data_IF_765193887887
#
_entry.id   IF_765193887887
#
_cell.length_a   1.000
_cell.length_b   1.000
_cell.length_c   1.000
_cell.angle_alpha   90.00
_cell.angle_beta   90.00
_cell.angle_gamma   90.00
#
_symmetry.space_group_name_H-M   'P 1'
#
loop_
_entity.id
_entity.type
_entity.pdbx_description
1 polymer ?
#
# COMPACT_ATOMS: atom_id res chain seq x y z
N UNK A 1 11.57 2.23 19.62
CA UNK A 1 12.00 2.07 18.61
C UNK A 1 10.44 1.80 17.01
N UNK A 2 9.86 0.88 17.92
CA UNK A 2 8.67 0.69 16.79
C UNK A 2 7.66 1.54 16.60
N UNK A 3 7.64 2.69 17.64
CA UNK A 3 6.03 3.75 17.43
C UNK A 3 6.53 4.51 16.23
N UNK A 4 8.04 4.59 16.04
CA UNK A 4 7.78 5.70 14.73
C UNK A 4 7.63 5.25 13.46
N UNK A 5 7.71 3.82 13.12
CA UNK A 5 7.27 3.41 11.89
C UNK A 5 5.70 2.88 11.30
N UNK A 6 4.96 2.97 12.33
CA UNK A 6 3.23 3.15 11.93
C UNK A 6 2.99 3.90 11.25
N UNK A 7 3.23 5.44 12.22
CA UNK A 7 2.65 6.76 12.10
C UNK A 7 3.31 6.97 10.83
N UNK A 8 4.77 6.44 10.42
CA UNK A 8 5.02 6.72 8.98
C UNK A 8 4.13 5.84 8.08
N UNK A 9 3.85 5.70 8.08
CA UNK A 9 3.00 4.39 6.95
C UNK A 9 1.42 5.00 7.13
N UNK A 10 0.93 5.68 7.99
CA UNK A 10 -0.61 6.52 7.96
C UNK A 10 -0.18 7.79 7.47
N UNK A 11 0.90 8.16 7.60
CA UNK A 11 1.21 9.72 7.21
C UNK A 11 2.20 9.40 5.69
N UNK A 12 2.16 8.47 5.40
CA UNK A 12 2.65 8.39 3.82
C UNK A 12 1.90 8.02 3.07
N UNK A 13 0.30 7.55 3.51
CA UNK A 13 -0.88 8.05 2.32
C UNK A 13 -0.71 9.59 2.13
N UNK A 14 -0.41 11.36 3.10
CA UNK A 14 0.10 12.27 2.36
C UNK A 14 1.40 12.21 1.24
N UNK A 15 2.04 10.83 1.31
CA UNK A 15 3.13 11.16 -0.11
C UNK A 15 2.98 10.62 -0.83
N UNK A 16 1.55 10.35 -1.30
CA UNK A 16 0.47 10.32 -2.69
C UNK A 16 0.26 11.64 -2.98
N UNK A 17 0.65 12.57 -2.12
CA UNK A 17 0.00 13.91 -1.99
C UNK A 17 -1.40 13.97 -0.94
N UNK A 18 -1.63 15.15 0.14
CA UNK A 18 -2.28 15.33 1.23
C UNK A 18 -3.43 14.93 1.13
N UNK A 19 -4.33 13.72 2.11
CA UNK A 19 -5.28 13.62 1.99
C UNK A 19 -5.47 15.02 3.18
N UNK A 20 -5.90 16.18 2.44
CA UNK A 20 -6.47 17.23 2.92
C UNK A 20 -7.55 17.75 2.72
N UNK A 21 -8.80 17.30 3.13
CA UNK A 21 -10.21 18.13 3.00
C UNK A 21 -9.51 19.55 2.56
N UNK A 22 -9.29 20.33 2.09
CA UNK A 22 -8.87 21.68 1.96
C UNK A 22 -7.78 22.02 1.23
N UNK A 23 -6.78 21.26 0.62
CA UNK A 23 -5.97 21.47 0.21
C UNK A 23 -6.87 21.75 -1.46
N UNK A 24 -6.48 23.08 -1.95
CA UNK A 24 -7.04 23.63 -3.42
C UNK A 24 -6.66 22.99 -4.25
N UNK A 25 -7.15 22.22 -4.97
CA UNK A 25 -6.01 21.09 -5.99
C UNK A 25 -6.50 22.27 -6.79
N UNK A 26 -4.81 22.15 -7.51
CA UNK A 26 -4.56 23.12 -8.98
C UNK A 26 -5.65 22.35 -9.94
N UNK A 27 -6.49 22.46 -10.06
CA UNK A 27 -7.24 21.76 -11.88
C UNK A 27 -7.27 22.39 -12.68
N UNK A 28 -5.21 22.95 -12.87
CA UNK A 28 -4.86 23.21 -14.06
C UNK A 28 -4.62 21.58 -14.20
N UNK A 29 -5.24 21.77 -15.93
CA UNK A 29 -5.01 20.13 -16.50
C UNK A 29 -3.28 20.46 -16.99
N UNK A 30 -2.35 20.17 -16.17
CA UNK A 30 -1.58 20.14 -17.07
C UNK A 30 -1.20 19.59 -18.41
N UNK A 31 -1.19 19.85 -19.40
CA UNK A 31 -1.06 19.30 -20.99
C UNK A 31 0.30 19.10 -21.04
N UNK A 32 0.60 17.81 -21.44
CA UNK A 32 2.04 17.27 -21.81
C UNK A 32 1.61 17.16 -22.82
N UNK A 33 2.23 17.62 -23.83
CA UNK A 33 2.35 17.69 -25.41
C UNK A 33 3.25 16.47 -25.51
N UNK A 34 3.51 14.92 -26.12
CA UNK A 34 4.02 14.32 -26.98
C UNK A 34 3.89 13.70 -28.22
N UNK A 35 4.98 14.23 -28.98
CA UNK A 35 5.27 13.64 -30.61
C UNK A 35 5.68 12.44 -30.22
N UNK A 36 4.72 11.28 -30.76
CA UNK A 36 4.57 10.16 -31.00
C UNK A 36 5.15 9.43 -32.40
N UNK A 37 6.11 8.99 -32.97
CA UNK A 37 6.29 8.27 -34.80
C UNK A 37 6.06 7.08 -34.40
N UNK A 38 4.87 6.71 -35.67
CA UNK A 38 4.18 5.93 -36.01
C UNK A 38 5.21 4.57 -35.94
N UNK A 39 5.25 3.54 -35.51
CA UNK A 39 5.69 2.20 -35.27
C UNK A 39 4.86 1.62 -35.51
N UNK A 40 5.17 0.44 -37.06
CA UNK A 40 4.64 -0.66 -37.46
C UNK A 40 4.59 -1.60 -36.23
N UNK A 41 3.79 -2.80 -36.36
CA UNK A 41 3.57 -3.78 -35.49
C UNK A 41 4.96 -4.69 -35.76
N UNK A 42 5.92 -5.04 -34.57
CA UNK A 42 7.27 -6.21 -35.38
C UNK A 42 6.44 -7.25 -35.56
N UNK A 43 7.23 -7.82 -36.52
CA UNK A 43 6.97 -9.12 -37.34
C UNK A 43 7.01 -10.10 -35.99
N UNK A 44 7.73 -9.97 -34.65
CA UNK A 44 7.75 -11.09 -33.72
C UNK A 44 7.13 -9.95 -32.49
N UNK A 45 5.92 -10.06 -32.68
CA UNK A 45 5.08 -9.26 -31.89
C UNK A 45 4.75 -9.15 -30.14
N UNK A 46 5.22 -10.26 -29.81
CA UNK A 46 5.87 -10.57 -28.46
C UNK A 46 7.09 -10.70 -28.03
N UNK A 47 7.51 -10.06 -28.91
CA UNK A 47 9.55 -10.66 -28.59
C UNK A 47 10.04 -9.71 -27.51
N UNK A 48 9.18 -8.30 -27.56
CA UNK A 48 9.73 -7.54 -26.47
C UNK A 48 8.49 -7.63 -25.21
N UNK A 49 9.39 -7.65 -23.69
CA UNK A 49 8.28 -8.37 -22.73
C UNK A 49 9.25 -7.16 -21.68
N UNK A 50 8.04 -7.12 -20.56
CA UNK A 50 8.36 -6.24 -19.49
C UNK A 50 8.44 -7.33 -18.11
N UNK A 51 8.25 -8.77 -18.54
CA UNK A 51 8.63 -9.81 -17.60
C UNK A 51 9.31 -11.08 -18.23
N UNK A 52 9.90 -11.87 -17.46
CA UNK A 52 10.69 -12.97 -17.52
C UNK A 52 9.77 -14.12 -18.14
N UNK A 53 10.16 -14.83 -19.52
CA UNK A 53 9.49 -16.32 -19.97
C UNK A 53 10.05 -17.23 -19.19
N UNK A 54 8.72 -17.70 -18.95
CA UNK A 54 8.84 -19.19 -18.53
C UNK A 54 9.98 -20.08 -18.77
N UNK A 55 10.61 -19.96 -19.54
CA UNK A 55 11.79 -20.79 -20.20
C UNK A 55 13.02 -20.00 -19.19
N UNK A 56 12.94 -18.72 -19.09
CA UNK A 56 14.27 -17.82 -18.49
C UNK A 56 14.36 -18.23 -16.88
N UNK A 57 13.25 -18.12 -16.49
CA UNK A 57 12.61 -18.48 -15.01
C UNK A 57 13.45 -19.69 -14.36
N UNK A 58 14.24 -19.32 -13.12
CA UNK A 58 14.91 -20.44 -12.13
C UNK A 58 14.17 -20.31 -11.00
N UNK A 59 13.85 -21.40 -10.75
CA UNK A 59 13.24 -22.14 -9.38
C UNK A 59 14.55 -21.28 -8.49
N UNK A 60 13.84 -20.75 -7.94
CA UNK A 60 14.67 -19.70 -6.48
C UNK A 60 13.71 -18.41 -6.28
N UNK A 61 13.79 -18.40 -4.83
CA UNK A 61 12.93 -17.51 -4.53
C UNK A 61 13.65 -15.95 -4.71
N UNK A 62 12.95 -14.88 -4.91
CA UNK A 62 13.08 -13.79 -5.47
C UNK A 62 13.25 -12.65 -3.98
N UNK A 63 12.54 -13.07 -3.11
CA UNK A 63 12.53 -12.14 -1.89
C UNK A 63 13.88 -11.87 -1.29
N UNK A 64 14.83 -13.49 -1.11
CA UNK A 64 15.97 -13.25 -0.75
C UNK A 64 16.56 -12.44 -1.55
N UNK A 65 16.50 -12.11 -2.65
CA UNK A 65 17.29 -11.11 -3.88
C UNK A 65 16.96 -9.57 -3.06
N UNK A 66 15.66 -9.70 -3.08
CA UNK A 66 15.21 -8.23 -2.28
C UNK A 66 15.70 -7.75 -0.91
N UNK A 67 15.61 -8.85 -0.27
CA UNK A 67 16.31 -8.33 1.35
C UNK A 67 18.09 -7.95 1.18
N UNK A 68 18.80 -8.97 0.55
CA UNK A 68 19.75 -8.43 0.05
C UNK A 68 20.32 -7.30 -0.83
N UNK A 69 19.43 -6.87 -1.93
CA UNK A 69 19.00 -5.23 -2.36
C UNK A 69 19.23 -4.33 -1.10
N UNK A 70 18.01 -4.33 -0.61
CA UNK A 70 17.91 -3.51 0.56
C UNK A 70 18.94 -3.63 1.62
N UNK A 71 20.00 -4.74 2.25
CA UNK A 71 21.15 -4.57 2.77
C UNK A 71 22.21 -3.95 2.02
N UNK A 72 22.32 -3.76 0.71
CA UNK A 72 23.60 -3.06 -0.45
C UNK A 72 22.68 -1.80 -0.17
N UNK A 73 21.58 -1.64 0.00
CA UNK A 73 21.10 0.15 -0.04
C UNK A 73 22.03 0.91 0.65
N UNK A 74 22.79 2.36 -0.29
CA UNK A 74 23.36 3.34 0.70
C UNK A 74 22.56 3.53 1.83
N UNK A 75 23.26 3.70 2.90
CA UNK A 75 22.90 4.34 4.10
C UNK A 75 22.22 5.79 4.33
N UNK A 76 21.55 5.68 4.95
CA UNK A 76 21.19 7.42 5.51
C UNK A 76 21.88 7.79 6.47
N UNK A 77 23.34 8.26 5.90
CA UNK A 77 24.51 8.72 6.27
C UNK A 77 24.86 10.26 6.37
N UNK A 78 25.54 10.94 6.75
CA UNK A 78 25.92 12.31 6.27
C UNK A 78 25.61 13.37 4.84
N UNK A 79 25.02 12.81 4.58
CA UNK A 79 24.81 13.11 3.04
C UNK A 79 22.76 13.27 2.52
N UNK A 80 22.90 14.45 1.88
CA UNK A 80 21.14 14.92 1.08
C UNK A 80 21.05 13.93 0.11
N UNK A 81 21.89 12.65 -0.01
CA UNK A 81 21.48 12.15 -1.28
C UNK A 81 20.61 11.66 -1.12
N UNK A 82 19.36 11.17 -0.34
CA UNK A 82 17.87 11.07 -0.87
C UNK A 82 16.82 12.15 -0.87
N UNK A 83 17.45 13.01 -0.28
CA UNK A 83 17.20 14.49 -0.82
C UNK A 83 16.78 14.78 -2.43
N UNK A 84 18.56 14.94 -2.42
CA UNK A 84 18.53 14.96 -3.89
C UNK A 84 18.21 14.25 -5.28
N UNK A 85 18.21 12.82 -4.60
CA UNK A 85 17.73 12.04 -5.58
C UNK A 85 16.00 12.55 -6.08
N UNK A 86 15.13 12.86 -4.68
CA UNK A 86 14.02 13.04 -5.01
C UNK A 86 13.47 14.37 -5.76
N UNK A 87 14.87 15.42 -5.14
CA UNK A 87 14.56 16.83 -6.13
C UNK A 87 15.05 16.38 -7.93
N UNK A 88 15.65 15.91 -7.85
CA UNK A 88 16.45 15.53 -9.75
C UNK A 88 15.28 14.74 -10.09
N UNK A 89 14.22 13.46 -9.37
CA UNK A 89 13.21 13.01 -10.00
C UNK A 89 12.38 13.70 -10.58
N UNK A 90 12.00 14.95 -9.75
CA UNK A 90 11.17 16.30 -10.10
C UNK A 90 11.59 17.34 -11.31
N UNK A 91 12.41 17.59 -11.10
CA UNK A 91 13.23 18.64 -11.97
C UNK A 91 12.90 18.44 -13.47
N UNK A 92 13.31 19.19 -14.68
CA UNK A 92 12.87 18.99 -15.87
C UNK A 92 14.68 17.81 -16.35
N UNK A 93 14.02 17.35 -17.39
CA UNK A 93 15.05 16.04 -17.57
C UNK A 93 16.50 16.55 -18.14
N UNK A 94 16.22 17.94 -18.89
CA UNK A 94 17.47 18.80 -19.71
C UNK A 94 18.10 20.05 -18.74
N UNK A 95 17.72 19.74 -17.77
CA UNK A 95 18.31 20.32 -16.47
C UNK A 95 19.04 19.82 -15.46
N UNK A 96 19.49 18.05 -15.47
CA UNK A 96 19.49 17.43 -15.06
C UNK A 96 21.23 17.29 -14.35
N UNK A 97 21.81 17.66 -13.31
CA UNK A 97 23.15 17.24 -12.92
C UNK A 97 23.92 15.55 -13.28
N UNK A 98 24.03 15.80 -14.68
CA UNK A 98 23.88 14.17 -15.36
C UNK A 98 25.87 13.73 -14.15
N UNK A 99 26.34 14.74 -14.36
CA UNK A 99 27.89 14.07 -13.29
C UNK A 99 26.97 13.68 -12.07
N UNK A 100 26.97 14.40 -11.52
CA UNK A 100 26.43 13.85 -10.22
C UNK A 100 24.87 13.07 -9.94
N UNK A 101 24.31 13.10 -10.89
CA UNK A 101 23.26 11.87 -10.87
C UNK A 101 23.89 10.63 -11.17
N UNK A 102 24.87 10.17 -11.92
CA UNK A 102 25.76 8.94 -12.00
C UNK A 102 26.43 8.63 -11.06
N UNK A 103 26.83 9.49 -10.51
CA UNK A 103 27.82 9.11 -9.11
C UNK A 103 26.76 8.43 -8.05
N UNK A 104 25.56 9.30 -8.06
CA UNK A 104 24.70 9.33 -7.41
C UNK A 104 24.47 7.56 -7.01
N UNK A 105 24.06 7.34 -8.50
CA UNK A 105 23.41 6.31 -8.67
C UNK A 105 24.35 5.11 -9.26
N UNK A 106 25.45 4.93 -8.97
CA UNK A 106 26.42 4.26 -8.90
C UNK A 106 26.92 3.61 -8.01
N UNK A 107 26.62 4.53 -6.37
CA UNK A 107 26.25 3.88 -5.11
C UNK A 107 25.28 2.36 -4.90
N UNK A 108 24.12 2.82 -5.89
CA UNK A 108 23.13 1.67 -6.21
C UNK A 108 23.90 0.80 -6.69
N UNK A 109 24.74 0.38 -7.15
CA UNK A 109 25.40 -0.45 -8.68
C UNK A 109 24.88 -2.03 -8.06
N UNK A 110 24.90 -2.11 -6.53
CA UNK A 110 25.19 -3.45 -6.14
C UNK A 110 23.54 -3.86 -5.91
N UNK A 111 22.97 -2.65 -5.45
CA UNK A 111 21.30 -3.14 -4.86
C UNK A 111 20.89 -3.54 -6.35
N UNK A 112 20.73 -2.43 -7.73
CA UNK A 112 20.52 -2.60 -8.81
C UNK A 112 20.70 -4.09 -9.73
N UNK A 113 22.36 -4.51 -9.06
CA UNK A 113 22.33 -5.70 -9.56
C UNK A 113 21.70 -7.08 -9.27
N UNK A 114 21.16 -6.95 -7.83
CA UNK A 114 20.62 -8.08 -7.37
C UNK A 114 18.67 -7.44 -7.72
N UNK A 115 18.33 -6.82 -7.93
CA UNK A 115 17.07 -6.44 -8.44
C UNK A 115 17.23 -7.54 -9.65
N UNK A 116 17.86 -6.75 -10.80
CA UNK A 116 17.72 -7.65 -12.07
C UNK A 116 18.10 -9.08 -11.80
N UNK A 117 19.15 -9.60 -10.73
CA UNK A 117 19.04 -11.08 -10.84
C UNK A 117 17.66 -11.60 -10.03
N UNK A 118 16.66 -10.67 -9.38
CA UNK A 118 15.55 -11.62 -9.00
C UNK A 118 14.36 -11.58 -10.13
N UNK A 119 14.73 -10.68 -11.30
CA UNK A 119 13.82 -10.69 -12.30
C UNK A 119 13.12 -11.98 -12.94
N UNK A 120 14.56 -12.65 -12.59
CA UNK A 120 14.79 -14.31 -13.10
C UNK A 120 14.04 -15.16 -12.45
N UNK A 121 13.64 -15.10 -10.86
CA UNK A 121 13.01 -16.02 -10.01
C UNK A 121 11.41 -16.26 -10.36
N UNK A 122 11.20 -17.98 -9.80
CA UNK A 122 10.19 -18.57 -10.19
C UNK A 122 9.04 -17.77 -9.45
N UNK A 123 9.08 -17.44 -8.20
CA UNK A 123 8.27 -17.26 -6.91
C UNK A 123 9.01 -16.12 -5.87
N UNK A 124 8.33 -15.06 -5.33
CA UNK A 124 8.85 -14.60 -4.12
C UNK A 124 7.87 -14.64 -3.11
N UNK A 125 8.45 -15.39 -2.22
CA UNK A 125 7.98 -16.01 -1.05
C UNK A 125 8.43 -15.16 0.05
N UNK A 126 7.72 -14.31 1.37
CA UNK A 126 8.89 -13.25 1.83
C UNK A 126 8.71 -14.48 3.37
N UNK A 127 7.91 -15.74 3.52
CA UNK A 127 7.63 -16.21 4.64
C UNK A 127 7.79 -15.05 6.38
N UNK A 128 6.84 -14.45 6.06
CA UNK A 128 6.63 -13.18 7.55
C UNK A 128 6.11 -14.23 8.55
N UNK A 129 6.48 -14.19 10.05
CA UNK A 129 5.61 -14.59 10.76
C UNK A 129 3.95 -13.47 10.93
N UNK A 130 2.91 -14.09 9.81
CA UNK A 130 1.87 -13.00 9.78
C UNK A 130 0.94 -13.00 11.35
N UNK A 131 1.50 -14.02 11.99
CA UNK A 131 0.06 -14.29 13.43
C UNK A 131 0.75 -13.31 14.10
N UNK A 132 2.14 -12.63 14.53
CA UNK A 132 2.56 -11.87 15.22
C UNK A 132 1.48 -10.35 15.00
N UNK A 133 0.82 -10.03 13.75
CA UNK A 133 -0.28 -9.20 13.63
C UNK A 133 0.23 -7.95 13.32
N UNK A 134 0.30 -6.75 14.28
CA UNK A 134 0.92 -5.25 14.47
C UNK A 134 2.19 -5.80 15.01
N UNK A 135 2.91 -6.32 15.53
CA UNK A 135 4.14 -6.66 16.01
C UNK A 135 5.32 -6.88 15.38
N UNK A 136 4.16 -7.57 13.96
CA UNK A 136 5.59 -8.05 12.82
C UNK A 136 5.80 -7.03 11.90
N UNK A 137 7.30 -7.32 12.19
CA UNK A 137 8.58 -6.14 11.62
C UNK A 137 8.30 -6.30 9.60
N UNK A 138 8.00 -5.00 9.53
CA UNK A 138 8.71 -5.16 7.77
C UNK A 138 9.60 -4.05 7.92
N UNK A 139 10.88 -4.24 8.34
CA UNK A 139 12.13 -3.54 7.89
C UNK A 139 12.82 -2.68 7.00
N UNK A 140 12.76 -3.41 6.06
CA UNK A 140 13.35 -3.20 4.98
C UNK A 140 12.33 -2.19 3.59
N UNK A 141 10.70 -1.67 4.45
CA UNK A 141 9.66 -1.23 3.21
C UNK A 141 10.33 0.38 3.22
N UNK A 142 11.03 1.18 3.68
CA UNK A 142 11.21 2.02 3.61
C UNK A 142 12.28 2.28 2.27
N UNK A 143 13.61 1.23 2.38
CA UNK A 143 14.68 0.65 1.41
C UNK A 143 13.97 0.42 0.67
N UNK A 144 13.14 -0.81 0.23
CA UNK A 144 12.66 -0.40 -1.04
C UNK A 144 12.02 1.30 -1.99
N UNK A 145 11.60 1.07 -1.15
CA UNK A 145 10.56 2.70 -2.22
C UNK A 145 12.31 3.47 -2.64
N UNK A 146 13.16 3.51 -1.81
CA UNK A 146 14.57 4.18 -1.97
C UNK A 146 14.91 3.91 -3.28
N UNK A 147 15.41 2.24 -3.53
CA UNK A 147 15.86 1.67 -4.30
C UNK A 147 15.44 2.28 -5.51
N UNK A 148 13.36 2.22 -5.39
CA UNK A 148 12.52 2.28 -6.49
C UNK A 148 12.84 3.51 -6.80
N UNK A 149 13.55 4.78 -6.34
CA UNK A 149 13.36 6.10 -6.46
C UNK A 149 14.74 6.71 -7.44
N UNK A 150 15.68 5.79 -6.90
CA UNK A 150 17.07 5.31 -7.59
C UNK A 150 16.94 4.73 -9.16
N UNK A 151 16.05 3.80 -8.90
CA UNK A 151 15.75 2.97 -10.42
C UNK A 151 14.57 3.84 -11.55
N UNK A 152 13.78 4.70 -10.48
CA UNK A 152 13.01 5.52 -11.30
C UNK A 152 13.84 7.04 -11.91
N UNK A 153 14.78 7.17 -11.23
CA UNK A 153 16.08 8.16 -11.84
C UNK A 153 17.13 7.63 -12.50
N UNK A 154 17.14 6.62 -12.48
CA UNK A 154 18.28 5.36 -13.48
C UNK A 154 17.27 5.67 -14.62
N UNK A 155 16.35 5.10 -14.83
CA UNK A 155 15.85 5.27 -16.24
C UNK A 155 15.27 6.68 -17.05
N UNK A 156 14.85 7.73 -15.81
CA UNK A 156 14.71 8.33 -16.67
C UNK A 156 16.20 9.34 -17.42
N UNK A 157 17.08 8.81 -16.85
CA UNK A 157 18.64 9.23 -17.01
C UNK A 157 19.09 8.61 -18.74
N UNK A 158 18.24 7.45 -18.42
CA UNK A 158 18.87 6.71 -19.89
C UNK A 158 17.88 6.92 -20.69
N UNK A 159 15.98 6.97 -20.43
CA UNK A 159 15.88 7.91 -21.63
C UNK A 159 16.32 8.70 -22.16
N UNK A 160 16.80 9.85 -21.53
CA UNK A 160 17.50 11.45 -21.61
C UNK A 160 18.57 11.26 -22.74
N UNK A 161 19.36 9.82 -21.97
CA UNK A 161 20.61 9.55 -23.26
C UNK A 161 20.37 8.69 -24.18
N UNK A 162 19.37 8.59 -24.60
CA UNK A 162 18.58 7.87 -25.48
C UNK A 162 19.13 6.08 -26.06
N UNK A 163 18.95 5.60 -24.59
CA UNK A 163 19.63 4.13 -24.14
C UNK A 163 18.79 3.73 -23.95
N UNK A 164 18.16 2.76 -25.36
CA UNK A 164 16.98 2.60 -25.28
C UNK A 164 16.74 1.20 -24.97
N UNK A 165 18.02 0.22 -24.90
CA UNK A 165 17.63 -1.14 -24.32
C UNK A 165 17.55 -1.11 -22.94
N UNK A 166 19.09 -0.18 -22.47
CA UNK A 166 19.19 -0.25 -21.01
C UNK A 166 17.99 0.40 -19.99
N UNK A 167 17.24 1.32 -20.55
CA UNK A 167 15.89 1.83 -19.89
C UNK A 167 14.66 0.93 -20.02
N UNK A 168 14.60 -0.31 -21.15
CA UNK A 168 13.87 -1.33 -21.53
C UNK A 168 14.10 -2.18 -20.15
N UNK A 169 15.13 -2.58 -19.76
CA UNK A 169 15.73 -3.56 -18.89
C UNK A 169 15.56 -2.69 -17.79
N UNK A 170 15.65 -1.43 -17.21
CA UNK A 170 15.35 -0.80 -16.05
C UNK A 170 13.76 -0.72 -15.49
N UNK A 171 13.28 -0.38 -16.53
CA UNK A 171 12.06 -0.61 -16.68
C UNK A 171 11.36 -1.79 -15.93
N UNK A 172 11.88 -2.89 -17.19
CA UNK A 172 11.35 -4.20 -16.77
C UNK A 172 11.80 -5.18 -15.06
N UNK A 173 12.73 -4.39 -14.60
CA UNK A 173 13.52 -4.66 -13.26
C UNK A 173 12.78 -3.79 -12.10
N UNK A 174 11.88 -2.24 -12.27
CA UNK A 174 11.13 -1.68 -11.19
C UNK A 174 9.76 -2.84 -11.32
N UNK A 175 9.73 -2.54 -12.69
CA UNK A 175 8.19 -3.26 -12.73
C UNK A 175 8.27 -4.89 -12.08
N UNK A 176 8.77 -5.62 -12.19
CA UNK A 176 9.17 -7.00 -11.18
C UNK A 176 9.37 -6.79 -9.99
N UNK A 177 10.02 -5.64 -9.86
CA UNK A 177 10.27 -5.05 -8.30
C UNK A 177 9.15 -4.66 -7.60
N UNK A 178 8.55 -4.11 -7.81
CA UNK A 178 6.82 -3.54 -7.70
C UNK A 178 6.02 -4.86 -7.30
N UNK A 179 6.06 -5.89 -8.25
CA UNK A 179 5.20 -6.80 -8.57
C UNK A 179 5.93 -8.06 -7.08
N UNK A 180 6.85 -8.51 -7.12
CA UNK A 180 7.67 -9.41 -6.39
C UNK A 180 7.25 -8.22 -4.56
N UNK A 181 7.57 -7.21 -4.64
CA UNK A 181 6.80 -6.80 -3.36
C UNK A 181 6.01 -6.58 -2.99
N UNK A 182 4.66 -6.86 -3.88
CA UNK A 182 3.16 -6.96 -3.71
C UNK A 182 3.02 -8.32 -3.73
N UNK A 183 3.79 -9.23 -3.28
CA UNK A 183 3.25 -10.37 -3.35
C UNK A 183 3.38 -10.97 -1.88
N UNK A 184 3.27 -9.92 -0.91
CA UNK A 184 3.56 -10.07 0.28
C UNK A 184 2.38 -10.05 0.63
N UNK A 185 2.26 -10.91 2.31
CA UNK A 185 0.59 -10.92 2.77
C UNK A 185 -0.14 -9.83 3.05
N UNK A 186 0.63 -8.46 3.28
CA UNK A 186 0.25 -7.15 4.01
C UNK A 186 -0.45 -6.33 2.80
N UNK A 187 -1.72 -5.47 2.72
CA UNK A 187 -1.82 -4.63 2.47
C UNK A 187 -0.59 -3.07 2.13
N UNK A 188 -0.06 -3.34 3.00
CA UNK A 188 1.15 -2.37 3.70
C UNK A 188 1.93 -2.61 1.72
N UNK A 189 2.17 -3.78 2.28
CA UNK A 189 3.72 -4.38 0.98
C UNK A 189 2.64 -4.26 -0.30
N UNK A 190 0.97 -4.29 -0.65
CA UNK A 190 0.91 -4.10 -2.21
C UNK A 190 0.50 -2.68 -2.17
N UNK A 191 0.28 -1.47 -0.90
CA UNK A 191 0.62 -0.18 -1.22
C UNK A 191 1.33 0.30 -1.81
N UNK A 192 3.51 -0.33 -1.26
CA UNK A 192 4.60 0.01 -2.00
C UNK A 192 4.69 -0.85 -3.21
N UNK A 193 3.84 -1.89 -3.56
CA UNK A 193 4.39 -2.40 -4.92
C UNK A 193 3.68 -1.45 -6.08
N UNK A 194 2.33 -1.22 -5.39
CA UNK A 194 1.34 0.09 -6.76
C UNK A 194 2.21 1.01 -6.54
N UNK A 195 2.88 1.37 -5.31
CA UNK A 195 3.61 2.94 -5.71
C UNK A 195 4.75 2.96 -6.44
N UNK A 196 5.96 1.85 -6.61
CA UNK A 196 6.85 1.28 -7.24
C UNK A 196 6.41 1.34 -8.73
N UNK A 197 5.30 0.36 -9.07
CA UNK A 197 4.91 0.05 -10.37
C UNK A 197 4.23 1.54 -11.23
N UNK A 198 3.43 2.27 -10.41
CA UNK A 198 3.38 3.69 -10.47
C UNK A 198 4.33 4.83 -10.63
N UNK A 199 5.55 4.66 -10.10
CA UNK A 199 6.49 5.26 -10.57
C UNK A 199 7.33 4.87 -11.84
N UNK A 200 7.21 3.77 -12.24
CA UNK A 200 7.96 2.97 -13.46
C UNK A 200 7.10 3.66 -14.54
N UNK A 201 5.63 3.45 -14.66
CA UNK A 201 5.17 3.84 -15.63
C UNK A 201 4.46 5.35 -15.96
N UNK A 202 5.22 6.23 -14.43
CA UNK A 202 4.95 7.59 -15.37
C UNK A 202 5.78 8.12 -16.00
N UNK A 203 7.19 7.32 -16.46
CA UNK A 203 8.04 7.61 -17.58
C UNK A 203 7.80 7.04 -19.03
N UNK A 204 7.00 6.00 -19.16
CA UNK A 204 6.30 5.28 -20.34
C UNK A 204 5.96 6.08 -21.64
N UNK A 205 5.34 7.39 -21.23
CA UNK A 205 5.42 8.12 -22.53
C UNK A 205 6.41 8.94 -23.02
N UNK A 206 7.35 9.49 -21.93
CA UNK A 206 8.59 10.08 -22.48
C UNK A 206 9.87 8.68 -23.26
N UNK A 207 9.94 7.62 -22.65
CA UNK A 207 10.54 6.38 -23.00
C UNK A 207 9.47 5.87 -24.69
N UNK A 208 8.40 5.47 -24.59
CA UNK A 208 7.99 5.81 -26.07
C UNK A 208 7.96 6.72 -26.92
N UNK A 209 8.12 8.07 -26.90
CA UNK A 209 8.63 9.26 -27.28
C UNK A 209 10.00 9.30 -27.67
N UNK A 210 11.01 7.92 -27.72
CA UNK A 210 12.36 8.80 -27.97
C UNK A 210 12.13 7.86 -29.64
N UNK A 211 13.58 8.27 -30.24
CA UNK A 211 13.32 8.12 -31.91
C UNK A 211 13.31 6.69 -32.09
N UNK A 212 13.86 6.01 -31.11
CA UNK A 212 14.39 4.04 -31.56
C UNK A 212 13.86 4.04 -30.74
N UNK A 213 12.54 4.02 -29.92
CA UNK A 213 11.66 3.44 -28.96
C UNK A 213 11.05 2.30 -29.64
N UNK A 214 10.93 0.90 -29.28
CA UNK A 214 10.00 -0.04 -29.72
C UNK A 214 8.99 0.43 -29.52
N UNK A 215 8.01 -0.20 -30.26
CA UNK A 215 6.38 -0.29 -30.31
C UNK A 215 6.33 -1.80 -28.49
N UNK A 216 5.72 -1.01 -28.06
CA UNK A 216 5.36 -1.61 -26.49
C UNK A 216 3.87 -1.96 -26.45
N UNK A 217 3.07 -1.48 -27.34
CA UNK A 217 1.52 -2.31 -26.93
C UNK A 217 1.21 -3.30 -26.57
N UNK A 218 1.88 -4.51 -27.13
CA UNK A 218 1.63 -6.06 -26.92
C UNK A 218 2.69 -6.77 -25.57
N UNK A 219 3.54 -5.77 -24.81
CA UNK A 219 4.57 -6.28 -23.98
C UNK A 219 3.78 -5.39 -22.46
N UNK A 220 3.48 -4.29 -22.66
CA UNK A 220 1.85 -3.62 -22.12
C UNK A 220 0.51 -4.76 -21.68
N UNK A 221 0.20 -4.96 -22.43
CA UNK A 221 -1.01 -5.85 -22.61
C UNK A 221 -1.10 -6.99 -22.45
N UNK A 222 0.13 -7.99 -22.19
CA UNK A 222 0.81 -8.85 -21.66
C UNK A 222 1.27 -8.65 -19.89
N UNK A 223 1.03 -7.56 -19.56
CA UNK A 223 1.50 -7.87 -18.12
C UNK A 223 -0.05 -8.18 -17.20
N UNK A 224 0.68 -8.70 -16.46
CA UNK A 224 -0.49 -9.45 -15.41
C UNK A 224 -2.02 -8.27 -15.19
N UNK A 225 -3.17 -8.62 -14.82
CA UNK A 225 -4.21 -7.86 -14.71
C UNK A 225 -5.33 -8.18 -13.76
N UNK A 226 -5.08 -7.74 -11.93
CA UNK A 226 -4.60 -7.01 -11.92
C UNK A 226 -3.35 -6.88 -11.94
N UNK A 227 -1.99 -5.27 -11.83
CA UNK A 227 -0.85 -5.90 -11.66
C UNK A 227 -0.41 -6.41 -10.36
N UNK A 228 -0.95 -5.39 -9.34
CA UNK A 228 -0.51 -6.03 -7.80
C UNK A 228 -1.87 -6.77 -7.45
N UNK A 229 -1.86 -8.00 -6.85
CA UNK A 229 -3.45 -8.46 -6.88
C UNK A 229 -3.50 -8.43 -5.21
N UNK A 230 -4.43 -7.73 -4.85
CA UNK A 230 -4.56 -7.55 -3.45
C UNK A 230 -5.54 -8.65 -3.05
N UNK A 231 -6.47 -9.53 -3.12
CA UNK A 231 -6.58 -10.38 -2.59
C UNK A 231 -6.24 -11.20 -1.27
N UNK A 232 -4.83 -11.30 -1.34
CA UNK A 232 -4.24 -12.36 -0.30
C UNK A 232 -3.90 -11.40 0.71
N UNK A 233 -3.27 -9.86 0.46
CA UNK A 233 -3.48 -8.89 1.74
C UNK A 233 -4.67 -9.15 2.21
N UNK A 234 -6.17 -8.80 1.65
CA UNK A 234 -7.51 -8.77 2.14
C UNK A 234 -7.50 -10.00 3.22
N UNK A 235 -7.41 -11.17 2.62
CA UNK A 235 -7.34 -11.79 3.50
C UNK A 235 -6.55 -12.20 5.09
N UNK A 236 -5.23 -11.77 4.61
CA UNK A 236 -4.77 -11.17 6.24
C UNK A 236 -5.39 -9.94 6.99
N UNK A 237 -5.66 -8.73 6.32
CA UNK A 237 -6.39 -7.80 7.06
C UNK A 237 -7.74 -8.17 7.64
N UNK A 238 -8.45 -9.03 6.95
CA UNK A 238 -9.46 -9.85 7.46
C UNK A 238 -9.23 -10.58 8.69
N UNK A 239 -7.98 -10.98 9.12
CA UNK A 239 -7.88 -12.58 10.09
C UNK A 239 -7.22 -10.94 11.20
N UNK A 240 -6.56 -10.46 10.97
CA UNK A 240 -5.62 -9.41 11.74
C UNK A 240 -5.96 -9.34 13.15
N UNK A 241 -7.01 -8.30 13.05
CA UNK A 241 -7.96 -8.44 14.26
C UNK A 241 -8.20 -9.65 15.32
N UNK A 242 -8.53 -10.55 14.79
CA UNK A 242 -8.52 -11.62 15.78
C UNK A 242 -6.85 -12.57 15.97
N UNK A 243 -5.93 -12.26 15.43
CA UNK A 243 -4.52 -12.61 16.05
C UNK A 243 -4.36 -11.42 17.28
N UNK A 244 -4.75 -9.97 16.77
CA UNK A 244 -4.32 -8.84 17.70
C UNK A 244 -5.10 -9.30 19.37
N UNK A 245 -6.87 -9.97 19.37
CA UNK A 245 -7.39 -9.61 19.59
C UNK A 245 -8.35 -11.10 20.18
N UNK A 246 -7.23 -12.01 20.41
CA UNK A 246 -8.52 -13.29 19.81
C UNK A 246 -9.85 -13.56 20.66
N UNK A 247 -10.01 -12.80 21.70
CA UNK A 247 -11.18 -13.10 22.68
C UNK A 247 -12.56 -11.79 21.74
N UNK A 248 -11.88 -11.39 20.65
CA UNK A 248 -13.41 -10.57 19.55
C UNK A 248 -14.17 -11.90 18.87
N UNK A 249 -13.64 -12.94 18.73
CA UNK A 249 -13.80 -14.43 18.36
C UNK A 249 -15.02 -14.59 19.25
N UNK A 250 -14.92 -14.53 20.29
CA UNK A 250 -16.73 -14.96 21.13
C UNK A 250 -16.85 -13.51 21.91
N UNK A 251 -16.60 -13.16 22.08
CA UNK A 251 -17.31 -11.64 22.44
C UNK A 251 -18.59 -11.22 22.87
N UNK A 252 -19.77 -11.79 21.50
CA UNK A 252 -20.64 -11.88 21.68
C UNK A 252 -21.72 -12.97 22.19
N UNK A 253 -21.04 -14.11 22.75
CA UNK A 253 -22.00 -15.41 22.88
C UNK A 253 -21.54 -15.73 24.34
N UNK A 254 -20.94 -14.98 25.34
CA UNK A 254 -20.65 -14.99 26.90
C UNK A 254 -20.83 -13.74 27.36
N UNK A 255 -21.64 -13.97 28.28
CA UNK A 255 -21.51 -12.42 29.51
C UNK A 255 -20.12 -12.65 30.14
N UNK A 256 -19.08 -11.63 30.21
CA UNK A 256 -18.02 -11.60 30.95
C UNK A 256 -18.34 -10.74 32.14
N UNK A 257 -17.62 -10.98 33.06
CA UNK A 257 -17.31 -9.89 34.43
C UNK A 257 -16.93 -8.99 33.89
N UNK A 258 -17.29 -7.76 34.83
CA UNK A 258 -16.75 -6.34 34.61
C UNK A 258 -15.75 -5.98 34.56
N UNK A 259 -14.69 -6.98 35.46
CA UNK A 259 -13.32 -7.26 35.54
C UNK A 259 -13.08 -7.47 33.95
N UNK A 260 -13.40 -8.36 34.01
CA UNK A 260 -13.05 -8.92 32.60
C UNK A 260 -12.98 -8.37 31.12
N UNK A 261 -14.50 -7.70 31.33
CA UNK A 261 -14.57 -6.58 30.43
C UNK A 261 -13.80 -5.50 30.15
N UNK A 262 -13.90 -5.07 31.91
CA UNK A 262 -12.27 -4.19 31.38
C UNK A 262 -11.06 -4.33 31.05
N UNK A 263 -10.50 -5.13 32.13
CA UNK A 263 -9.33 -5.48 31.63
C UNK A 263 -9.08 -5.59 29.47
N UNK A 264 -9.79 -6.20 29.32
CA UNK A 264 -10.06 -6.39 27.37
C UNK A 264 -10.05 -5.27 27.11
N UNK A 265 -11.43 -3.94 27.47
CA UNK A 265 -10.58 -3.02 27.03
C UNK A 265 -9.10 -2.09 27.39
N UNK A 266 -9.03 -2.33 28.29
CA UNK A 266 -7.81 -1.77 28.48
C UNK A 266 -6.32 -2.66 27.51
N UNK A 267 -6.67 -3.66 27.35
CA UNK A 267 -5.82 -4.47 26.39
C UNK A 267 -5.68 -3.95 24.99
N UNK A 268 -6.77 -3.69 24.44
CA UNK A 268 -7.06 -3.45 23.16
C UNK A 268 -6.66 -1.91 23.06
N UNK A 269 -6.83 -0.86 24.08
CA UNK A 269 -6.32 0.19 24.34
C UNK A 269 -4.87 0.17 24.16
N UNK A 270 -4.02 -0.27 25.16
CA UNK A 270 -2.56 -0.46 25.15
C UNK A 270 -2.18 -1.14 23.79
N UNK A 271 -2.78 -2.26 23.54
CA UNK A 271 -2.03 -2.74 22.05
C UNK A 271 -2.33 -1.69 20.79
N UNK A 272 -3.37 -1.09 20.48
CA UNK A 272 -3.67 0.10 19.74
C UNK A 272 -2.51 1.06 19.88
N UNK A 273 -2.57 1.75 21.38
CA UNK A 273 -1.56 2.63 21.11
C UNK A 273 0.28 1.73 20.88
N UNK A 274 0.26 1.01 21.50
CA UNK A 274 1.89 0.25 20.74
C UNK A 274 2.08 0.29 19.55
N UNK A 275 0.89 0.06 19.16
CA UNK A 275 0.80 -0.24 17.20
C UNK A 275 1.35 1.41 17.14
N UNK A 276 0.99 2.59 17.34
CA UNK A 276 1.59 4.28 17.31
C UNK A 276 0.14 4.72 16.73
N UNK A 277 -1.29 4.23 17.35
CA UNK A 277 -2.81 4.90 17.22
C UNK A 277 -2.81 6.28 18.02
N UNK A 278 -1.91 6.43 19.27
CA UNK A 278 -2.27 7.17 20.70
C UNK A 278 -2.27 8.46 20.15
N UNK A 279 -2.05 9.24 18.79
CA UNK A 279 -2.27 10.52 18.45
C UNK A 279 -3.86 10.71 18.03
N UNK A 280 -4.80 9.63 17.82
CA UNK A 280 -6.04 10.31 17.05
C UNK A 280 -6.36 10.15 18.30
N UNK A 281 -7.57 11.05 17.82
CA UNK A 281 -8.41 11.60 18.83
C UNK A 281 -9.51 11.05 19.68
N UNK A 282 -9.79 9.88 18.56
CA UNK A 282 -10.64 8.80 19.59
C UNK A 282 -9.64 8.03 20.82
N UNK A 283 -8.65 8.03 20.63
CA UNK A 283 -7.74 7.42 21.82
C UNK A 283 -7.38 8.38 23.04
N UNK A 284 -7.40 9.83 22.49
CA UNK A 284 -6.84 10.21 23.73
C UNK A 284 -8.39 10.35 24.49
N UNK A 285 -8.97 9.69 24.86
CA UNK A 285 -10.11 9.12 25.90
C UNK A 285 -9.24 7.96 26.57
N UNK A 286 -9.74 8.37 27.47
CA UNK A 286 -9.17 7.37 28.73
C UNK A 286 -9.81 5.80 28.41
N UNK A 287 -9.98 4.76 28.30
CA UNK A 287 -11.11 3.53 28.25
C UNK A 287 -12.42 3.53 28.93
N UNK A 288 -12.46 4.39 30.66
CA UNK A 288 -13.73 4.80 30.65
C UNK A 288 -14.66 5.67 30.51
N UNK A 289 -14.13 6.76 29.72
CA UNK A 289 -14.49 7.68 29.05
C UNK A 289 -15.23 7.22 27.58
N UNK A 290 -14.51 6.50 26.91
CA UNK A 290 -14.63 5.53 25.64
C UNK A 290 -16.07 5.33 25.89
N UNK A 291 -16.41 4.30 27.08
CA UNK A 291 -17.21 3.57 27.32
C UNK A 291 -18.31 4.61 27.53
N UNK A 292 -18.18 5.28 28.23
CA UNK A 292 -19.41 5.79 28.82
C UNK A 292 -20.02 6.67 27.63
N UNK A 293 -19.23 7.40 26.68
CA UNK A 293 -19.68 7.75 25.23
C UNK A 293 -20.34 7.18 24.43
N UNK A 294 -19.89 6.00 24.60
CA UNK A 294 -20.19 5.03 23.23
C UNK A 294 -21.55 4.02 23.80
N UNK A 295 -21.94 3.67 25.58
CA UNK A 295 -22.91 2.88 25.48
C UNK A 295 -24.02 3.00 25.33
N UNK A 296 -24.46 3.86 24.92
CA UNK A 296 -26.09 4.42 24.29
C UNK A 296 -26.39 3.84 22.93
N UNK A 297 -25.43 4.29 22.53
CA UNK A 297 -25.34 4.03 20.71
C UNK A 297 -24.88 2.36 20.74
N UNK A 298 -24.12 1.74 21.58
CA UNK A 298 -24.19 0.19 21.65
C UNK A 298 -25.40 -0.26 21.75
N UNK A 299 -26.04 -0.05 22.76
CA UNK A 299 -27.21 -0.82 22.44
C UNK A 299 -28.19 -0.44 22.17
N UNK A 300 -28.46 0.74 21.31
CA UNK A 300 -29.44 1.26 19.82
C UNK A 300 -28.53 -0.41 18.90
N UNK A 301 -27.83 0.10 18.49
CA UNK A 301 -26.80 -1.15 17.73
C UNK A 301 -27.29 -1.98 17.88
N UNK A 302 -26.94 -2.67 18.88
CA UNK A 302 -27.23 -4.50 19.53
C UNK A 302 -28.95 -4.65 19.58
N UNK A 303 -29.47 -3.75 19.95
CA UNK A 303 -31.24 -3.86 19.72
C UNK A 303 -31.49 -4.08 18.23
N UNK A 304 -30.87 -3.42 17.33
CA UNK A 304 -31.32 -3.25 15.86
C UNK A 304 -31.09 -4.32 15.08
N UNK A 305 -29.94 -5.21 15.69
CA UNK A 305 -28.86 -6.03 15.51
C UNK A 305 -29.97 -7.31 15.80
N UNK A 306 -31.17 -7.53 16.46
CA UNK A 306 -31.56 -8.49 17.31
C UNK A 306 -31.19 -9.40 18.22
N UNK A 307 -30.09 -8.97 18.98
CA UNK A 307 -29.66 -9.20 20.71
C UNK A 307 -31.01 -8.86 21.67
N UNK A 308 -31.43 -9.59 22.10
CA UNK A 308 -32.26 -9.43 23.37
C UNK A 308 -31.95 -8.40 24.44
N UNK A 309 -32.63 -7.84 24.38
CA UNK A 309 -32.43 -6.56 25.46
C UNK A 309 -32.25 -7.03 26.68
N UNK A 310 -32.04 -8.41 27.43
CA UNK A 310 -32.19 -9.06 28.80
C UNK A 310 -30.67 -9.43 28.75
N UNK A 311 -30.33 -9.80 27.38
CA UNK A 311 -28.54 -10.17 27.26
C UNK A 311 -28.18 -9.32 26.86
N UNK A 312 -28.21 -7.48 25.99
CA UNK A 312 -27.56 -6.95 26.71
C UNK A 312 -27.33 -5.67 28.06
N UNK A 313 -28.53 -5.97 28.30
CA UNK A 313 -28.76 -5.30 30.33
C UNK A 313 -27.90 -6.34 30.75
N UNK A 314 -27.50 -7.70 30.55
CA UNK A 314 -26.63 -8.66 31.22
C UNK A 314 -25.20 -8.25 30.99
N UNK A 315 -24.98 -7.83 30.20
CA UNK A 315 -23.31 -7.36 29.58
C UNK A 315 -23.29 -6.01 30.18
N UNK A 316 -21.54 -6.19 31.06
CA UNK A 316 -20.90 -4.94 31.49
C UNK A 316 -21.31 -4.28 30.03
N UNK A 317 -21.13 -2.99 30.32
CA UNK A 317 -21.22 -1.61 29.22
C UNK A 317 -19.59 -1.63 28.67
N UNK A 318 -18.72 -2.54 28.94
CA UNK A 318 -17.59 -1.76 28.57
C UNK A 318 -17.31 -3.27 27.33
N UNK A 319 -18.07 -4.33 27.40
CA UNK A 319 -18.34 -5.65 26.67
C UNK A 319 -19.47 -5.18 25.45
N UNK A 320 -20.65 -4.42 25.59
CA UNK A 320 -21.16 -3.99 24.60
C UNK A 320 -20.62 -3.13 23.92
N UNK A 321 -19.96 -2.06 24.46
CA UNK A 321 -19.12 -0.83 23.39
C UNK A 321 -18.57 -1.77 22.62
N UNK A 322 -17.66 -2.75 23.16
CA UNK A 322 -16.54 -3.02 22.24
C UNK A 322 -17.33 -4.34 21.50
N UNK A 323 -18.38 -4.86 21.68
CA UNK A 323 -19.45 -6.00 20.66
C UNK A 323 -19.64 -4.91 19.50
N UNK A 324 -20.43 -3.53 19.66
CA UNK A 324 -20.82 -2.53 19.10
C UNK A 324 -20.04 -1.91 17.89
N UNK A 325 -18.84 -1.45 18.76
CA UNK A 325 -17.55 -0.84 17.64
C UNK A 325 -16.90 -2.05 16.38
N UNK A 326 -16.69 -3.27 17.11
CA UNK A 326 -16.00 -4.45 16.59
C UNK A 326 -17.18 -5.13 15.29
N UNK A 327 -18.23 -5.10 15.57
CA UNK A 327 -19.39 -5.27 14.59
C UNK A 327 -19.63 -4.24 13.55
N UNK A 328 -19.83 -3.20 13.80
CA UNK A 328 -19.85 -1.71 13.00
C UNK A 328 -18.23 -1.50 12.29
N UNK A 329 -17.40 -2.10 12.51
CA UNK A 329 -15.88 -2.40 12.03
C UNK A 329 -16.30 -3.22 10.88
N UNK A 330 -16.79 -4.24 11.12
CA UNK A 330 -16.89 -5.40 10.32
C UNK A 330 -17.70 -5.75 9.04
N UNK A 331 -19.13 -4.93 9.85
CA UNK A 331 -19.88 -4.59 8.04
C UNK A 331 -19.55 -3.80 7.42
N UNK A 332 -18.81 -2.18 7.62
CA UNK A 332 -17.53 -1.38 7.30
C UNK A 332 -17.01 -2.20 6.52
N UNK A 333 -15.89 -2.61 6.86
CA UNK A 333 -14.88 -3.79 6.34
C UNK A 333 -15.24 -5.17 5.13
N UNK A 334 -16.25 -5.05 5.38
CA UNK A 334 -16.98 -6.42 4.40
C UNK A 334 -17.80 -5.82 3.54
N UNK A 335 -18.32 -4.84 3.58
CA UNK A 335 -18.66 -3.51 2.92
C UNK A 335 -17.27 -3.26 1.27
N UNK A 336 -16.28 -2.71 2.25
CA UNK A 336 -15.07 -2.80 1.24
C UNK A 336 -14.77 -3.71 0.72
N UNK A 337 -14.53 -5.11 0.97
CA UNK A 337 -13.83 -6.10 0.66
C UNK A 337 -14.97 -6.62 -0.34
N UNK A 338 -15.69 -6.40 0.11
CA UNK A 338 -16.70 -7.73 -0.94
C UNK A 338 -16.18 -6.69 -2.40
N UNK A 339 -16.38 -5.06 -2.92
CA UNK A 339 -16.40 -4.08 -3.59
C UNK A 339 -15.23 -4.30 -4.36
N UNK A 340 -14.11 -4.54 -3.60
CA UNK A 340 -12.57 -4.70 -4.03
C UNK A 340 -12.12 -5.98 -4.60
N UNK A 341 -12.86 -6.93 -4.87
CA UNK A 341 -13.16 -8.14 -4.48
C UNK A 341 -13.58 -8.57 -6.29
N UNK A 342 -14.05 -7.70 -7.01
CA UNK A 342 -14.79 -7.28 -8.40
C UNK A 342 -13.88 -6.39 -9.40
N UNK A 343 -14.37 -6.43 -10.39
CA UNK A 343 -13.79 -5.74 -11.56
C UNK A 343 -13.90 -4.26 -11.66
N UNK A 344 -12.29 -3.60 -11.54
CA UNK A 344 -12.73 -2.10 -11.14
C UNK A 344 -13.75 -1.67 -11.56
N UNK A 345 -14.21 -1.22 -12.74
CA UNK A 345 -15.10 -0.80 -13.12
C UNK A 345 -16.45 -1.28 -12.67
N UNK A 346 -16.78 -2.27 -12.01
CA UNK A 346 -18.06 -2.69 -11.03
C UNK A 346 -17.70 -2.02 -9.93
N UNK A 347 -16.61 -2.01 -9.11
CA UNK A 347 -16.01 -1.31 -8.11
C UNK A 347 -16.20 0.59 -7.73
N UNK A 348 -16.39 0.77 -8.85
CA UNK A 348 -15.98 2.77 -9.36
C UNK A 348 -17.37 3.07 -9.11
N UNK A 349 -18.17 2.09 -9.61
CA UNK A 349 -19.98 2.71 -9.15
C UNK A 349 -20.43 2.98 -7.81
N UNK A 350 -19.83 2.36 -6.63
CA UNK A 350 -19.75 2.18 -5.40
C UNK A 350 -18.72 2.84 -4.47
N UNK A 351 -17.55 2.90 -5.16
CA UNK A 351 -16.35 3.70 -4.52
C UNK A 351 -17.07 5.19 -3.88
N UNK A 352 -17.20 6.03 -4.19
CA UNK A 352 -17.66 7.23 -3.69
C UNK A 352 -18.43 7.26 -2.27
N UNK A 353 -19.55 6.29 -2.66
CA UNK A 353 -20.54 5.50 -1.22
C UNK A 353 -19.64 4.95 -0.35
N UNK A 354 -18.89 3.67 -0.53
CA UNK A 354 -18.35 3.52 0.58
C UNK A 354 -17.29 4.26 1.01
N UNK A 355 -16.51 5.07 0.56
CA UNK A 355 -15.49 6.31 0.66
C UNK A 355 -16.01 6.79 2.54
N UNK A 356 -17.65 7.84 2.06
CA UNK A 356 -18.04 7.74 2.57
C UNK A 356 -18.58 6.91 3.93
N UNK A 357 -19.06 5.98 3.93
CA UNK A 357 -19.39 4.75 4.81
C UNK A 357 -18.01 4.94 6.30
N UNK A 358 -16.34 4.78 5.41
CA UNK A 358 -15.54 4.55 6.39
C UNK A 358 -15.23 5.68 6.88
N UNK A 359 -15.79 6.98 6.21
CA UNK A 359 -15.32 8.75 6.72
C UNK A 359 -16.02 8.77 7.81
N UNK A 360 -17.71 8.27 7.72
CA UNK A 360 -18.35 8.69 8.59
C UNK A 360 -18.21 7.60 9.46
N UNK A 361 -17.33 6.01 9.72
CA UNK A 361 -17.48 5.47 11.23
C UNK A 361 -15.49 6.32 11.71
N UNK A 362 -15.07 6.72 10.52
CA UNK A 362 -13.63 7.18 10.93
C UNK A 362 -13.84 8.36 11.47
N UNK A 363 -14.50 9.48 11.27
CA UNK A 363 -14.58 10.64 11.56
C UNK A 363 -15.90 11.60 12.69
N UNK A 364 -16.06 10.48 13.00
CA UNK A 364 -17.48 11.34 14.22
C UNK A 364 -16.83 12.22 15.31
N UNK A 365 -16.02 12.73 15.19
CA UNK A 365 -14.69 12.92 16.64
C UNK A 365 -15.14 11.85 17.66
N UNK A 366 -15.32 12.32 18.50
CA UNK A 366 -15.18 11.43 20.43
C UNK A 366 -16.23 10.14 19.99
N UNK A 367 -16.98 10.02 19.28
CA UNK A 367 -17.80 8.55 18.99
C UNK A 367 -16.99 8.23 17.24
N UNK A 368 -16.01 8.37 16.95
CA UNK A 368 -15.41 7.68 15.91
C UNK A 368 -15.07 5.92 16.42
N UNK A 369 -14.96 5.33 15.34
CA UNK A 369 -15.28 4.32 15.68
C UNK A 369 -13.69 3.54 15.56
N UNK A 370 -12.99 2.79 17.38
CA UNK A 370 -11.44 2.57 17.71
C UNK A 370 -10.85 1.98 16.23
N UNK A 371 -11.93 0.58 15.48
CA UNK A 371 -11.31 -0.09 14.79
C UNK A 371 -11.30 0.75 13.39
N UNK A 372 -12.08 1.53 12.89
CA UNK A 372 -12.39 2.04 11.23
C UNK A 372 -10.89 2.76 11.50
N UNK A 373 -9.89 2.90 12.30
CA UNK A 373 -8.54 3.66 11.86
C UNK A 373 -7.74 2.41 11.21
N UNK A 374 -8.29 0.95 11.54
CA UNK A 374 -7.45 -0.03 10.74
C UNK A 374 -7.86 -0.79 9.14
N UNK A 375 -8.77 0.48 8.75
CA UNK A 375 -9.53 0.05 6.79
C UNK A 375 -8.47 1.26 6.66
N UNK A 376 -8.17 0.92 5.83
CA UNK A 376 -7.26 1.75 4.85
C UNK A 376 -7.80 2.48 3.95
N UNK A 377 -7.48 4.13 3.59
CA UNK A 377 -7.85 4.18 2.56
C UNK A 377 -7.33 3.48 0.85
N UNK A 378 -8.33 2.52 0.74
CA UNK A 378 -7.88 1.75 -0.29
C UNK A 378 -8.35 2.16 -1.79
N UNK A 379 -9.71 3.23 -1.73
CA UNK A 379 -10.20 3.66 -2.97
C UNK A 379 -9.15 4.21 -4.14
N UNK A 380 -8.06 5.08 -3.21
CA UNK A 380 -7.33 6.14 -3.97
C UNK A 380 -6.29 5.03 -5.06
N UNK A 381 -5.79 4.02 -4.02
CA UNK A 381 -5.23 2.92 -4.04
C UNK A 381 -5.63 1.93 -4.98
N UNK A 382 -6.80 1.57 -5.37
CA UNK A 382 -7.34 0.73 -6.24
C UNK A 382 -7.64 1.32 -7.56
N UNK A 383 -8.11 2.88 -7.13
CA UNK A 383 -8.03 3.88 -8.63
C UNK A 383 -6.50 3.69 -9.30
N UNK A 384 -5.65 4.45 -8.61
CA UNK A 384 -3.89 4.24 -8.91
C UNK A 384 -3.50 2.89 -9.43
N UNK A 385 -3.79 1.51 -8.70
CA UNK A 385 -3.79 0.17 -9.59
C UNK A 385 -4.27 -0.01 -10.66
N UNK A 386 -5.38 0.15 -11.09
CA UNK A 386 -6.83 0.52 -12.15
C UNK A 386 -6.15 1.50 -13.32
N UNK A 387 -5.82 2.32 -12.67
CA UNK A 387 -5.07 3.39 -13.81
C UNK A 387 -3.80 3.48 -14.49
N UNK A 388 -2.96 2.75 -13.54
CA UNK A 388 -1.82 2.19 -14.28
C UNK A 388 -1.89 0.81 -14.78
N UNK A 389 -2.83 0.42 -15.29
CA UNK A 389 -3.05 -0.93 -16.43
C UNK A 389 -3.85 -0.44 -17.44
N UNK A 390 -4.42 1.52 -17.30
CA UNK A 390 -4.92 1.70 -18.39
C UNK A 390 -4.86 2.90 -18.87
N UNK A 391 -3.76 3.67 -18.37
CA UNK A 391 -3.00 4.78 -19.39
C UNK A 391 -2.55 5.01 -20.58
N UNK A 392 -2.27 3.54 -20.77
CA UNK A 392 -1.38 3.11 -22.27
C UNK A 392 -2.31 2.53 -23.51
#
# INVERSE_FOLDING_TARGET
MCKLWIIFLLVTCQMLGPCVAGAQEDNSIKVRSLTLTPMPEAREALKIRLQARMAELKNANAAVLYHSAAAQCPDDGDDKLYDKIDQWRDMPTDELPRDEVMKALGQFRASFRLIELAVVRSRCEWDMPIEEGFAMMMPSLATYRRIAFALSLKLRLEIADGQTDEALSTLTSGLAMARGIGEGPTLIQDLVGIAIGAMMFKHMGEFMAMPDAPNLYWALSDLPHPFIDLRQSMSYEYDMMYWELPELRDLGQKVLSDVQASALVNKMFKKFSDAGMGENMAFKLLPLGWVMVHYVDAKAFLEDRGFEASHIEAMPAAQAVMLYQFQEFKEVRDGLFKWLSLPYAQYRVYADQYDKEIEEVTNRGLKSNLYGIFLPALSRVHFLGARSCRDF
#
